data_IF_674885240576
#
_entry.id   IF_674885240576
#
_cell.length_a   1.000
_cell.length_b   1.000
_cell.length_c   1.000
_cell.angle_alpha   90.00
_cell.angle_beta   90.00
_cell.angle_gamma   90.00
#
_symmetry.space_group_name_H-M   'P 1'
#
loop_
_entity.id
_entity.type
_entity.pdbx_description
1 polymer ?
#
# COMPACT_ATOMS: atom_id res chain seq x y z
N UNK A 1 3.25 7.55 -66.81
CA UNK A 1 3.94 6.61 -66.25
C UNK A 1 3.20 7.11 -64.77
N UNK A 2 2.21 6.07 -64.15
CA UNK A 2 1.45 6.28 -62.96
C UNK A 2 2.01 5.45 -61.77
N UNK A 3 3.16 5.73 -60.81
CA UNK A 3 3.15 4.73 -60.17
C UNK A 3 2.43 4.69 -59.05
N UNK A 4 1.75 3.98 -58.69
CA UNK A 4 1.00 3.57 -57.21
C UNK A 4 1.58 3.40 -56.00
N UNK A 5 1.75 3.58 -55.19
CA UNK A 5 2.12 3.93 -53.79
C UNK A 5 1.10 2.78 -53.15
N UNK A 6 1.58 1.74 -52.93
CA UNK A 6 0.36 0.71 -51.78
C UNK A 6 1.56 1.01 -50.55
N UNK A 7 0.67 1.94 -50.05
CA UNK A 7 0.58 1.94 -48.55
C UNK A 7 0.10 0.92 -47.99
N UNK A 8 0.96 -0.22 -47.05
CA UNK A 8 0.65 -0.89 -46.04
C UNK A 8 0.85 -0.56 -44.44
N UNK A 9 -0.65 -1.08 -44.42
CA UNK A 9 -1.05 -0.77 -42.72
C UNK A 9 -0.38 -2.17 -42.17
N UNK A 10 1.12 -1.86 -41.38
CA UNK A 10 1.54 -2.57 -40.20
C UNK A 10 0.29 -2.04 -39.12
N UNK A 11 -0.47 -3.36 -38.67
CA UNK A 11 -0.82 -3.12 -37.63
C UNK A 11 -0.10 -4.14 -36.38
N UNK A 12 0.94 -3.39 -35.89
CA UNK A 12 1.73 -3.79 -34.90
C UNK A 12 0.86 -3.82 -33.71
N UNK A 13 0.61 -5.04 -33.01
CA UNK A 13 -0.49 -5.22 -32.01
C UNK A 13 0.99 -5.66 -31.10
N UNK A 14 1.34 -4.44 -30.29
CA UNK A 14 1.79 -4.18 -28.89
C UNK A 14 1.69 -4.69 -28.02
N UNK A 15 1.81 -5.85 -27.71
CA UNK A 15 1.10 -6.92 -26.55
C UNK A 15 2.24 -6.22 -25.08
N UNK A 16 1.71 -5.13 -24.92
CA UNK A 16 2.57 -4.43 -23.61
C UNK A 16 1.78 -5.68 -22.23
N UNK A 17 3.05 -6.29 -22.26
CA UNK A 17 3.00 -7.41 -20.93
C UNK A 17 2.94 -6.54 -19.68
N UNK A 18 2.03 -5.74 -19.30
CA UNK A 18 1.79 -5.08 -18.09
C UNK A 18 2.27 -6.22 -17.55
N UNK A 19 3.24 -6.86 -16.41
CA UNK A 19 3.30 -7.82 -15.46
C UNK A 19 2.18 -7.79 -14.57
N UNK A 20 1.27 -8.78 -14.77
CA UNK A 20 -0.26 -8.60 -13.58
C UNK A 20 0.67 -9.40 -13.03
N UNK A 21 1.13 -9.00 -11.46
CA UNK A 21 1.49 -9.86 -10.39
C UNK A 21 0.68 -10.88 -10.12
N UNK A 22 0.83 -11.94 -10.08
CA UNK A 22 0.27 -13.09 -9.65
C UNK A 22 -0.83 -13.41 -8.76
N UNK A 23 -0.93 -11.85 -7.96
CA UNK A 23 -1.52 -11.33 -6.97
C UNK A 23 -3.35 -11.07 -7.63
N UNK A 24 -3.37 -11.16 -8.51
CA UNK A 24 -4.73 -10.69 -9.15
C UNK A 24 -6.42 -11.87 -8.87
N UNK A 25 -5.38 -12.73 -8.04
CA UNK A 25 -6.57 -13.65 -7.04
C UNK A 25 -7.15 -12.74 -6.02
N UNK A 26 -6.61 -11.90 -4.70
CA UNK A 26 -6.99 -11.48 -4.03
C UNK A 26 -7.57 -10.11 -4.21
N UNK A 27 -8.06 -9.23 -5.05
CA UNK A 27 -8.61 -8.35 -5.46
C UNK A 27 -9.08 -8.70 -6.68
N UNK A 28 -10.62 -7.31 -6.38
CA UNK A 28 -11.22 -7.75 -8.12
C UNK A 28 -10.40 -7.23 -8.96
N UNK A 29 -10.99 -7.66 -10.22
CA UNK A 29 -10.51 -7.08 -11.04
C UNK A 29 -11.35 -6.09 -11.81
N UNK A 30 -10.82 -4.90 -12.05
CA UNK A 30 -11.45 -4.16 -13.10
C UNK A 30 -12.72 -4.33 -13.66
N UNK A 31 -13.48 -4.10 -14.70
CA UNK A 31 -14.24 -4.54 -15.77
C UNK A 31 -13.63 -3.71 -17.04
N UNK A 32 -13.16 -2.75 -16.51
CA UNK A 32 -12.23 -1.63 -17.33
C UNK A 32 -11.26 -1.15 -17.16
N UNK A 33 -9.88 -0.77 -17.74
CA UNK A 33 -9.15 0.22 -17.41
C UNK A 33 -9.06 0.92 -18.95
N UNK A 34 -8.98 2.29 -18.20
CA UNK A 34 -9.11 3.59 -19.13
C UNK A 34 -7.48 4.25 -18.81
N UNK A 35 -6.80 4.82 -20.19
CA UNK A 35 -5.30 5.27 -19.87
C UNK A 35 -5.30 6.31 -20.89
N UNK A 36 -5.23 7.99 -19.98
CA UNK A 36 -5.03 8.74 -21.24
C UNK A 36 -3.79 9.60 -20.51
N UNK A 37 -3.15 9.65 -21.96
CA UNK A 37 -1.71 10.23 -21.46
C UNK A 37 -1.99 12.07 -21.53
N UNK A 38 -1.33 12.37 -21.15
CA UNK A 38 -0.87 13.81 -20.64
C UNK A 38 -0.28 14.65 -20.72
N UNK A 39 -0.15 15.82 -21.53
CA UNK A 39 1.07 16.41 -22.03
C UNK A 39 2.42 16.46 -21.25
N UNK A 40 3.66 16.02 -21.57
CA UNK A 40 4.96 15.96 -21.02
C UNK A 40 4.87 16.94 -20.01
N UNK A 41 5.71 17.07 -19.21
CA UNK A 41 6.71 17.71 -18.29
C UNK A 41 8.11 18.43 -19.50
N UNK A 42 7.67 19.51 -19.66
CA UNK A 42 9.24 19.96 -20.02
C UNK A 42 10.47 20.45 -19.04
N UNK A 43 10.33 20.17 -17.69
CA UNK A 43 10.94 20.00 -16.89
C UNK A 43 11.24 18.92 -16.52
N UNK A 44 10.53 17.65 -16.83
CA UNK A 44 10.98 16.54 -16.34
C UNK A 44 10.82 15.66 -17.06
N UNK A 45 11.69 15.68 -18.78
CA UNK A 45 11.06 14.81 -20.10
C UNK A 45 11.02 13.49 -20.18
N UNK A 46 11.40 12.84 -18.91
CA UNK A 46 11.47 11.16 -18.71
C UNK A 46 10.35 11.12 -17.74
N UNK A 47 9.52 11.71 -17.50
CA UNK A 47 8.04 11.42 -16.53
C UNK A 47 7.17 11.23 -17.96
N UNK A 48 5.82 10.46 -17.51
CA UNK A 48 5.19 9.84 -18.42
C UNK A 48 3.58 9.84 -17.53
N UNK A 49 3.21 11.45 -17.71
CA UNK A 49 2.01 11.90 -16.86
C UNK A 49 0.81 11.28 -17.64
N UNK A 50 -0.27 10.69 -16.69
CA UNK A 50 -1.19 9.67 -17.29
C UNK A 50 -2.35 9.67 -16.43
N UNK A 51 -3.16 9.73 -16.46
CA UNK A 51 -4.98 9.09 -16.07
C UNK A 51 -5.24 8.15 -15.88
N UNK A 52 -5.32 7.03 -14.88
CA UNK A 52 -5.57 5.99 -15.09
C UNK A 52 -7.10 5.64 -14.56
N UNK A 53 -7.92 5.18 -15.14
CA UNK A 53 -9.18 4.78 -14.54
C UNK A 53 -9.93 3.58 -14.45
N UNK A 54 -9.60 3.01 -13.09
CA UNK A 54 -10.12 1.80 -13.16
C UNK A 54 -11.65 1.47 -12.94
N UNK A 55 -12.51 1.25 -13.65
CA UNK A 55 -14.13 0.82 -13.87
C UNK A 55 -14.15 -0.68 -12.80
N UNK A 56 -15.13 -0.29 -12.11
CA UNK A 56 -15.70 -1.35 -10.79
C UNK A 56 -17.59 -1.34 -11.29
N UNK A 57 -18.06 -2.05 -11.03
CA UNK A 57 -19.63 -2.26 -11.30
C UNK A 57 -20.39 -1.12 -10.64
N UNK A 58 -20.10 -0.28 -9.36
CA UNK A 58 -20.79 0.25 -8.88
C UNK A 58 -19.58 1.53 -8.93
N UNK A 59 -18.68 2.19 -8.99
CA UNK A 59 -17.80 3.00 -8.95
C UNK A 59 -16.76 3.13 -10.05
N UNK A 60 -15.89 4.19 -10.31
CA UNK A 60 -14.17 4.10 -10.67
C UNK A 60 -13.73 4.83 -9.65
N UNK A 61 -12.21 4.16 -9.58
CA UNK A 61 -11.03 4.72 -9.00
C UNK A 61 -10.60 5.25 -10.18
N UNK A 62 -10.00 6.58 -9.71
CA UNK A 62 -9.12 7.63 -10.95
C UNK A 62 -7.78 7.88 -10.24
N UNK A 63 -6.80 7.59 -11.00
CA UNK A 63 -5.31 8.11 -10.46
C UNK A 63 -5.05 8.80 -11.05
N UNK A 64 -4.62 10.00 -10.92
CA UNK A 64 -3.58 11.38 -11.70
C UNK A 64 -2.10 10.79 -11.38
N UNK A 65 -1.50 10.67 -12.25
CA UNK A 65 -0.18 10.16 -11.90
C UNK A 65 0.64 11.12 -12.96
N UNK A 66 1.86 11.72 -12.36
CA UNK A 66 2.27 13.01 -12.95
C UNK A 66 4.21 12.85 -13.27
N UNK A 67 4.20 11.88 -12.93
CA UNK A 67 5.43 11.11 -13.34
C UNK A 67 6.43 10.90 -12.36
N UNK A 68 6.00 11.86 -10.50
CA UNK A 68 6.62 12.10 -9.76
C UNK A 68 6.38 11.02 -8.44
N UNK A 69 6.84 10.41 -7.56
CA UNK A 69 6.88 9.38 -6.16
C UNK A 69 5.45 9.97 -5.29
N UNK A 70 5.09 8.68 -6.01
CA UNK A 70 3.40 9.22 -5.25
C UNK A 70 2.51 9.39 -6.59
N UNK A 71 0.91 8.92 -6.98
CA UNK A 71 0.02 9.95 -7.33
C UNK A 71 -0.25 11.24 -7.39
N UNK A 72 -0.01 12.06 -7.63
CA UNK A 72 -0.74 13.64 -7.65
C UNK A 72 -1.90 13.61 -7.14
N UNK A 73 -3.12 12.73 -7.76
CA UNK A 73 -4.07 12.82 -6.83
C UNK A 73 -4.82 11.11 -7.11
N UNK A 74 -5.41 11.00 -6.28
CA UNK A 74 -6.72 9.46 -6.02
C UNK A 74 -7.85 9.93 -6.15
N UNK A 75 -9.12 9.42 -6.87
CA UNK A 75 -10.25 9.70 -6.93
C UNK A 75 -11.11 8.75 -6.43
N UNK A 76 -12.38 8.76 -6.05
CA UNK A 76 -13.27 8.21 -6.20
C UNK A 76 -14.88 8.78 -7.18
N UNK A 77 -14.93 7.79 -8.09
CA UNK A 77 -16.25 9.06 -8.85
C UNK A 77 -17.00 7.52 -9.23
N UNK A 78 -18.63 7.66 -9.55
CA UNK A 78 -19.57 7.44 -10.08
C UNK A 78 -19.34 6.64 -11.08
N UNK A 79 -19.59 4.94 -11.30
CA UNK A 79 -19.78 4.13 -12.14
C UNK A 79 -19.70 4.43 -13.84
N UNK A 80 -20.21 5.87 -14.29
CA UNK A 80 -20.43 5.83 -15.30
C UNK A 80 -19.42 7.31 -15.45
N UNK A 81 -18.87 7.38 -14.70
CA UNK A 81 -18.30 9.04 -14.84
C UNK A 81 -17.00 8.81 -16.06
N UNK A 82 -16.49 9.66 -16.85
CA UNK A 82 -15.79 9.74 -17.79
C UNK A 82 -14.50 9.65 -17.14
N UNK A 83 -13.44 9.43 -18.01
CA UNK A 83 -11.74 9.52 -17.49
C UNK A 83 -11.13 10.68 -17.86
N UNK A 84 -11.40 11.58 -17.07
CA UNK A 84 -10.82 12.91 -17.68
C UNK A 84 -9.92 13.45 -16.26
N UNK A 85 -9.51 14.36 -16.21
CA UNK A 85 -8.27 15.42 -15.58
C UNK A 85 -8.92 15.67 -14.59
N UNK A 86 -10.13 16.28 -14.54
CA UNK A 86 -10.96 17.11 -13.78
C UNK A 86 -12.91 16.63 -13.89
N UNK A 87 -13.56 16.03 -13.04
CA UNK A 87 -14.68 16.22 -13.18
C UNK A 87 -15.61 16.86 -11.76
N UNK A 88 -17.02 16.84 -12.12
CA UNK A 88 -17.37 17.81 -10.92
C UNK A 88 -17.86 16.98 -9.60
N UNK A 89 -17.54 15.72 -10.40
CA UNK A 89 -18.35 15.11 -9.06
C UNK A 89 -17.21 14.05 -8.59
N UNK A 90 -16.11 14.17 -8.07
CA UNK A 90 -15.03 13.21 -7.34
C UNK A 90 -14.99 13.47 -5.82
N UNK A 91 -14.54 12.60 -5.56
CA UNK A 91 -14.49 12.71 -4.16
C UNK A 91 -12.93 12.11 -4.36
N UNK A 92 -12.71 13.32 -3.70
CA UNK A 92 -10.76 12.93 -3.66
C UNK A 92 -10.70 12.55 -2.14
N UNK A 93 -9.47 11.59 -2.40
CA UNK A 93 -8.16 10.74 -1.32
C UNK A 93 -7.73 12.33 -0.77
N UNK A 94 -7.83 12.79 0.31
CA UNK A 94 -7.17 13.47 0.78
C UNK A 94 -6.33 12.68 1.75
N UNK A 95 -5.49 12.16 1.87
CA UNK A 95 -4.55 11.43 2.77
C UNK A 95 -3.20 10.91 2.44
N UNK A 96 -2.22 11.47 3.04
CA UNK A 96 -1.01 11.56 3.09
C UNK A 96 -0.32 9.94 3.04
N UNK A 97 -0.91 9.06 3.52
CA UNK A 97 -0.59 7.61 2.70
C UNK A 97 -1.07 6.91 1.82
N UNK A 98 -2.02 7.26 1.36
CA UNK A 98 -2.46 7.08 -0.30
C UNK A 98 -1.95 7.60 -1.09
N UNK A 99 -0.92 6.81 -2.20
CA UNK A 99 0.06 7.28 -3.03
C UNK A 99 -0.53 6.69 -4.14
N UNK A 100 -0.81 5.79 -4.02
CA UNK A 100 -0.69 4.58 -4.92
C UNK A 100 -2.28 3.50 -4.89
N UNK A 101 -3.22 2.97 -5.99
CA UNK A 101 -4.32 2.11 -6.36
C UNK A 101 -3.24 1.37 -5.70
N UNK A 102 -3.70 0.51 -4.67
CA UNK A 102 -2.73 -1.00 -4.53
C UNK A 102 -4.12 -2.22 -4.67
N UNK A 103 -5.67 -1.63 -4.76
CA UNK A 103 -6.64 -2.74 -5.38
C UNK A 103 -8.36 -2.46 -4.30
N UNK A 104 -8.85 -3.38 -5.39
CA UNK A 104 -10.20 -3.32 -4.73
C UNK A 104 -10.91 -4.87 -4.25
N UNK A 105 -11.66 -4.81 -3.53
CA UNK A 105 -12.34 -6.13 -2.69
C UNK A 105 -13.21 -5.46 -2.37
N UNK A 106 -14.80 -5.97 -3.00
CA UNK A 106 -16.24 -6.36 -2.29
C UNK A 106 -16.80 -4.79 -1.85
N UNK A 107 -16.25 -3.49 -2.26
CA UNK A 107 -16.31 -2.14 -2.16
C UNK A 107 -15.49 -1.57 -1.35
N UNK A 108 -13.92 -2.28 -0.29
CA UNK A 108 -13.31 -1.43 -0.48
C UNK A 108 -12.06 -1.56 -1.09
N UNK A 109 -11.37 -0.46 -0.98
CA UNK A 109 -10.69 0.27 -2.07
C UNK A 109 -9.04 0.60 -1.22
N UNK A 110 -8.01 -0.35 -1.72
CA UNK A 110 -6.95 -0.19 -0.93
C UNK A 110 -6.23 0.83 -1.27
N UNK A 111 -5.38 1.68 -1.06
CA UNK A 111 -4.48 2.67 -1.76
C UNK A 111 -2.87 2.77 -0.39
N UNK A 112 -1.53 2.49 -1.15
CA UNK A 112 -0.55 2.34 -0.57
C UNK A 112 0.60 3.91 -0.62
N UNK A 113 1.09 3.67 0.50
CA UNK A 113 1.99 4.61 0.58
C UNK A 113 2.75 5.05 -0.43
N UNK A 114 3.93 5.97 -1.18
CA UNK A 114 4.57 5.90 -2.51
C UNK A 114 6.10 5.24 -1.76
N UNK A 115 6.12 5.01 -0.73
CA UNK A 115 7.27 4.84 -0.19
C UNK A 115 7.17 4.12 0.87
N UNK A 116 8.03 2.98 1.52
CA UNK A 116 8.15 2.59 2.68
C UNK A 116 8.43 3.32 4.10
N UNK A 117 8.45 3.54 5.12
CA UNK A 117 8.89 3.71 6.70
C UNK A 117 9.21 2.08 7.32
N UNK A 118 10.32 2.39 8.07
CA UNK A 118 10.73 1.70 8.67
C UNK A 118 10.56 -0.17 8.16
N UNK A 119 10.95 -0.25 7.02
CA UNK A 119 10.61 -1.64 6.84
C UNK A 119 9.32 -1.66 6.05
N UNK A 120 8.17 -1.11 6.60
CA UNK A 120 7.17 -1.47 5.91
C UNK A 120 6.64 -0.70 5.01
N UNK A 121 5.59 -0.77 4.20
CA UNK A 121 4.98 -0.14 3.45
C UNK A 121 3.26 0.50 3.85
N UNK A 122 3.06 1.29 4.34
CA UNK A 122 1.83 2.14 5.04
C UNK A 122 0.31 1.51 3.86
N UNK A 123 -0.68 1.29 4.28
CA UNK A 123 -2.16 1.47 3.56
C UNK A 123 -2.94 1.91 4.43
N UNK A 124 -3.96 2.18 3.47
CA UNK A 124 -4.99 2.88 3.96
C UNK A 124 -6.37 1.97 3.34
N UNK A 125 -7.44 2.13 3.66
CA UNK A 125 -8.52 1.22 2.92
C UNK A 125 -9.97 2.25 3.35
N UNK A 126 -10.52 2.13 2.55
CA UNK A 126 -11.67 3.59 1.95
C UNK A 126 -12.88 2.42 1.79
N UNK A 127 -13.91 2.81 2.03
CA UNK A 127 -15.30 2.28 1.86
C UNK A 127 -15.57 3.26 0.40
N UNK A 128 -15.75 2.24 -0.69
CA UNK A 128 -16.33 2.90 -2.43
C UNK A 128 -17.08 3.72 -2.15
N UNK A 129 -18.58 3.72 -1.16
CA UNK A 129 -19.97 3.89 -1.39
C UNK A 129 -19.64 5.06 -0.65
N UNK A 130 -19.35 5.55 0.05
CA UNK A 130 -19.16 6.45 1.42
C UNK A 130 -17.89 7.17 1.00
N UNK A 131 -16.55 6.77 0.97
CA UNK A 131 -15.42 7.13 0.55
C UNK A 131 -14.95 7.39 2.02
N UNK A 132 -15.40 6.97 3.31
CA UNK A 132 -14.90 7.31 4.38
C UNK A 132 -13.44 6.31 4.63
N UNK A 133 -12.68 6.68 5.23
CA UNK A 133 -11.54 6.27 5.60
C UNK A 133 -11.80 5.12 7.08
N UNK A 134 -11.65 3.86 6.71
CA UNK A 134 -12.23 2.81 7.13
C UNK A 134 -10.81 2.39 8.36
N UNK A 135 -9.37 2.41 8.10
CA UNK A 135 -8.67 1.56 8.73
C UNK A 135 -7.60 2.08 8.36
N UNK A 136 -6.61 2.27 8.91
CA UNK A 136 -4.65 1.42 8.11
C UNK A 136 -3.92 0.75 8.82
N UNK A 137 -2.93 0.65 8.07
CA UNK A 137 -1.90 -0.48 8.91
C UNK A 137 -0.35 -0.23 7.90
N UNK A 138 0.55 -0.72 8.45
CA UNK A 138 1.72 -0.89 7.65
C UNK A 138 1.89 -2.75 7.29
N UNK A 139 2.58 -2.91 5.99
CA UNK A 139 2.67 -4.43 5.49
C UNK A 139 3.77 -4.64 5.25
N UNK A 140 4.79 -5.88 5.53
CA UNK A 140 6.29 -5.91 5.15
C UNK A 140 5.88 -6.75 3.96
N UNK A 141 6.48 -6.35 3.15
CA UNK A 141 6.67 -7.11 1.73
C UNK A 141 5.42 -5.86 1.10
N UNK A 142 4.98 -6.37 -0.14
CA UNK A 142 3.93 -5.72 -1.26
C UNK A 142 2.51 -6.07 -1.45
N UNK A 143 2.14 -7.33 -0.53
CA UNK A 143 1.18 -8.00 -0.59
C UNK A 143 0.54 -8.39 1.18
N UNK A 144 -0.80 -9.40 0.62
CA UNK A 144 -1.66 -9.96 1.42
C UNK A 144 -1.25 -11.21 1.30
N UNK A 145 -1.28 -11.87 2.56
CA UNK A 145 -1.06 -13.35 2.43
C UNK A 145 -3.05 -13.94 1.98
N UNK A 146 -3.58 -13.47 2.33
CA UNK A 146 -5.56 -13.67 2.13
C UNK A 146 -6.04 -12.02 2.07
N UNK A 147 -6.85 -12.27 1.55
CA UNK A 147 -8.34 -10.68 0.96
C UNK A 147 -9.82 -11.49 1.08
N UNK A 148 -9.88 -11.48 2.28
CA UNK A 148 -11.66 -12.01 2.49
C UNK A 148 -12.82 -10.97 2.51
N UNK A 149 -13.64 -10.80 2.08
CA UNK A 149 -14.25 -9.40 2.37
C UNK A 149 -15.54 -9.67 1.66
N UNK A 150 -16.82 -8.58 2.03
CA UNK A 150 -18.25 -9.10 1.75
C UNK A 150 -19.03 -8.54 2.85
N UNK A 151 -20.73 -8.14 2.33
CA UNK A 151 -21.27 -7.66 3.20
C UNK A 151 -21.01 -7.10 4.13
N UNK A 152 -19.87 -5.99 4.23
CA UNK A 152 -19.65 -4.88 4.50
C UNK A 152 -18.50 -5.60 5.93
N UNK A 153 -17.73 -6.46 5.66
CA UNK A 153 -17.08 -7.32 6.35
C UNK A 153 -15.38 -7.33 5.63
N UNK A 154 -14.79 -7.70 5.91
CA UNK A 154 -12.73 -7.50 5.54
C UNK A 154 -12.41 -8.31 7.13
N UNK A 155 -11.86 -9.02 6.04
CA UNK A 155 -10.19 -9.94 7.05
C UNK A 155 -8.99 -10.05 5.82
N UNK A 156 -7.90 -9.71 6.82
CA UNK A 156 -6.41 -9.49 5.98
C UNK A 156 -5.51 -10.15 6.76
N UNK A 157 -5.22 -10.99 6.12
CA UNK A 157 -3.64 -11.78 6.69
C UNK A 157 -2.76 -11.43 6.12
N UNK A 158 -1.43 -10.29 6.72
CA UNK A 158 -0.33 -10.63 6.14
C UNK A 158 0.66 -10.09 7.46
N UNK A 159 2.14 -9.82 7.37
CA UNK A 159 3.18 -9.56 8.01
C UNK A 159 2.75 -8.05 8.07
N UNK A 160 2.50 -7.88 9.45
CA UNK A 160 2.45 -6.26 10.07
C UNK A 160 3.87 -6.00 10.42
N UNK A 161 4.18 -4.93 10.37
CA UNK A 161 4.96 -3.95 10.48
C UNK A 161 5.01 -2.84 12.16
N UNK A 162 5.22 -3.24 13.15
CA UNK A 162 5.04 -2.02 13.68
C UNK A 162 6.16 -1.47 14.56
N UNK A 163 6.08 0.06 14.62
CA UNK A 163 6.66 0.69 15.38
C UNK A 163 6.57 0.91 16.70
N UNK A 164 7.49 0.26 17.83
CA UNK A 164 7.04 0.53 18.85
C UNK A 164 7.47 2.12 19.34
N UNK A 165 7.24 2.58 20.19
CA UNK A 165 7.47 3.72 21.15
C UNK A 165 8.50 3.71 22.36
N UNK A 166 9.54 2.28 21.93
CA UNK A 166 10.20 2.50 23.27
C UNK A 166 11.39 1.42 22.65
N UNK A 167 12.19 1.33 23.15
CA UNK A 167 13.29 0.01 22.18
C UNK A 167 13.59 -1.10 23.33
N UNK A 168 13.23 -2.38 22.27
CA UNK A 168 13.32 -3.48 23.03
C UNK A 168 14.86 -4.05 23.50
N UNK A 169 15.78 -3.44 22.80
CA UNK A 169 16.82 -3.56 23.26
C UNK A 169 17.62 -2.90 24.71
N UNK A 170 16.95 -1.62 24.63
CA UNK A 170 17.48 -0.95 25.87
C UNK A 170 16.73 -0.98 26.86
N UNK A 171 15.51 -1.23 26.82
CA UNK A 171 14.10 -1.16 27.39
C UNK A 171 13.51 -2.57 28.25
N UNK A 172 14.38 -3.06 27.53
CA UNK A 172 13.88 -5.11 27.79
C UNK A 172 12.41 -5.64 28.02
N UNK A 173 12.25 -5.63 29.16
CA UNK A 173 10.95 -6.23 29.78
C UNK A 173 9.93 -5.39 29.72
N UNK A 174 10.43 -3.98 30.34
CA UNK A 174 9.29 -2.85 30.34
C UNK A 174 8.83 -2.64 29.01
N UNK A 175 9.91 -2.57 27.40
CA UNK A 175 8.96 -2.29 26.45
C UNK A 175 8.15 -3.37 25.90
N UNK A 176 8.62 -4.62 26.29
CA UNK A 176 8.20 -5.86 25.64
C UNK A 176 6.65 -6.28 25.92
N UNK A 177 6.38 -5.31 27.50
CA UNK A 177 5.15 -5.39 28.08
C UNK A 177 4.37 -4.56 27.68
N UNK A 178 4.81 -3.23 27.01
CA UNK A 178 4.05 -2.46 26.00
C UNK A 178 3.69 -2.76 24.87
N UNK A 179 4.52 -3.67 24.23
CA UNK A 179 4.35 -3.71 22.62
C UNK A 179 3.17 -4.91 22.76
N UNK A 180 3.51 -6.13 23.76
CA UNK A 180 2.20 -7.02 24.48
C UNK A 180 0.91 -6.56 24.29
N UNK A 181 0.48 -5.22 25.40
CA UNK A 181 -0.40 -4.70 25.13
C UNK A 181 -1.00 -3.88 23.97
N UNK A 182 -0.22 -3.51 23.58
CA UNK A 182 -1.00 -2.57 21.85
C UNK A 182 -1.02 -3.48 20.98
N UNK A 183 0.12 -5.12 20.62
CA UNK A 183 -0.14 -5.97 19.33
C UNK A 183 -0.95 -6.70 19.68
N UNK A 184 -0.94 -7.92 20.95
CA UNK A 184 -1.65 -8.61 21.37
C UNK A 184 -0.37 -9.66 21.26
N UNK A 185 0.70 -9.64 21.19
CA UNK A 185 1.89 -10.54 20.95
C UNK A 185 1.74 -11.16 22.46
N UNK A 186 2.36 -12.62 22.30
CA UNK A 186 2.57 -13.13 23.70
C UNK A 186 3.91 -12.89 24.15
N UNK A 187 4.56 -12.70 24.86
CA UNK A 187 5.90 -13.03 25.56
C UNK A 187 6.47 -13.23 24.62
N UNK A 188 6.37 -15.32 24.27
CA UNK A 188 7.17 -16.01 23.98
C UNK A 188 6.89 -15.71 22.45
N UNK A 189 6.57 -14.94 21.67
CA UNK A 189 6.47 -14.50 20.18
C UNK A 189 7.16 -12.95 20.15
N UNK A 190 7.50 -12.15 21.52
CA UNK A 190 8.43 -11.00 21.17
C UNK A 190 9.94 -11.64 20.54
N UNK A 191 10.30 -10.60 19.27
CA UNK A 191 11.59 -11.09 18.64
C UNK A 191 12.78 -10.96 19.95
N UNK A 192 13.92 -11.02 19.82
CA UNK A 192 15.07 -10.55 19.95
C UNK A 192 15.48 -9.95 19.73
N UNK A 193 16.16 -8.22 19.91
CA UNK A 193 16.44 -7.23 19.31
C UNK A 193 17.87 -7.27 19.05
N UNK A 194 18.36 -8.24 20.08
CA UNK A 194 20.10 -7.75 20.32
C UNK A 194 20.78 -8.25 18.71
N UNK A 195 20.55 -8.74 17.91
CA UNK A 195 21.52 -9.08 16.50
C UNK A 195 21.39 -7.69 15.55
N UNK A 196 20.07 -6.92 15.67
CA UNK A 196 19.86 -5.44 14.52
C UNK A 196 20.75 -4.35 15.56
N UNK A 197 20.54 -4.38 16.09
CA UNK A 197 21.21 -3.19 17.21
C UNK A 197 22.49 -3.53 17.17
N UNK A 198 22.94 -4.48 17.41
CA UNK A 198 24.06 -4.57 17.46
C UNK A 198 25.21 -4.83 16.22
N UNK A 199 24.46 -4.91 14.83
CA UNK A 199 24.85 -4.77 13.70
C UNK A 199 24.71 -3.33 13.54
N UNK A 200 24.00 -2.75 13.89
CA UNK A 200 23.84 -1.39 13.15
C UNK A 200 24.63 -0.47 14.45
N UNK A 201 25.01 -1.11 15.60
CA UNK A 201 25.82 0.18 16.76
C UNK A 201 27.16 -0.12 15.72
N UNK A 202 27.53 -1.23 15.38
CA UNK A 202 28.97 -1.83 14.95
C UNK A 202 28.84 -1.11 13.20
N UNK A 203 28.19 -0.68 12.32
CA UNK A 203 27.87 0.16 11.40
C UNK A 203 27.95 1.64 11.28
N UNK A 204 28.00 2.08 12.66
CA UNK A 204 27.89 3.51 12.97
C UNK A 204 28.17 3.93 14.50
N UNK A 205 29.69 3.38 15.21
CA UNK A 205 29.97 3.26 16.50
C UNK A 205 29.74 4.44 17.34
N UNK A 206 29.87 5.33 16.43
CA UNK A 206 29.60 7.16 17.46
C UNK A 206 28.38 7.33 17.90
N UNK A 207 27.58 6.60 17.27
CA UNK A 207 26.42 6.93 17.85
C UNK A 207 25.22 5.61 18.25
N UNK A 208 26.43 4.98 18.75
CA UNK A 208 25.86 3.91 19.93
C UNK A 208 24.86 4.07 20.92
N UNK A 209 25.23 5.35 21.15
CA UNK A 209 24.69 5.38 22.85
C UNK A 209 22.69 5.54 22.06
N UNK A 210 22.41 6.46 21.32
CA UNK A 210 21.79 6.85 20.38
C UNK A 210 20.82 5.85 19.74
N UNK A 211 21.47 4.64 19.14
CA UNK A 211 21.24 3.44 18.53
C UNK A 211 20.54 2.65 19.06
N UNK A 212 21.45 2.63 20.60
CA UNK A 212 20.44 1.69 21.98
C UNK A 212 18.92 2.39 21.92
N UNK A 213 19.09 3.32 22.19
CA UNK A 213 17.14 3.66 22.50
C UNK A 213 16.67 4.18 21.18
N UNK A 214 16.82 3.89 19.64
CA UNK A 214 16.43 3.93 18.89
C UNK A 214 14.83 2.80 19.35
N UNK A 215 13.44 3.22 18.50
CA UNK A 215 12.42 2.38 18.99
C UNK A 215 12.28 1.37 18.33
N UNK A 216 11.76 0.05 18.73
CA UNK A 216 12.12 -1.25 18.03
C UNK A 216 10.82 -1.26 16.74
N UNK A 217 11.11 -2.03 15.42
CA UNK A 217 10.46 -2.29 14.31
C UNK A 217 10.01 -3.44 14.52
N UNK A 218 8.86 -4.35 15.15
CA UNK A 218 8.39 -5.68 15.39
C UNK A 218 7.58 -5.75 13.97
N UNK A 219 8.30 -6.72 13.54
CA UNK A 219 7.38 -7.56 12.20
C UNK A 219 6.82 -8.92 12.57
N UNK A 220 5.45 -8.95 12.68
CA UNK A 220 4.90 -10.21 12.61
C UNK A 220 3.21 -10.65 11.91
N UNK A 221 3.19 -12.13 11.64
CA UNK A 221 1.94 -11.92 11.10
C UNK A 221 0.61 -11.82 11.74
N UNK A 222 -0.72 -11.10 11.38
CA UNK A 222 -1.80 -10.86 11.86
C UNK A 222 -2.91 -10.45 10.70
N UNK A 223 -3.90 -11.35 11.94
CA UNK A 223 -5.13 -11.45 11.02
C UNK A 223 -6.22 -9.97 11.22
N UNK A 224 -5.77 -9.10 10.70
CA UNK A 224 -6.96 -7.76 10.54
C UNK A 224 -8.18 -8.00 10.20
N UNK A 225 -9.30 -7.88 11.12
CA UNK A 225 -10.43 -8.02 11.05
C UNK A 225 -11.84 -6.93 11.15
N UNK A 226 -12.15 -5.88 9.75
CA UNK A 226 -12.84 -5.03 10.33
C UNK A 226 -14.39 -5.24 9.77
N UNK A 227 -15.44 -4.98 10.85
CA UNK A 227 -16.89 -5.14 10.53
C UNK A 227 -17.53 -4.06 11.93
N UNK A 228 -18.36 -3.15 11.03
CA UNK A 228 -19.78 -2.29 11.77
C UNK A 228 -18.81 -1.41 12.42
N UNK A 229 -17.72 -0.51 11.43
CA UNK A 229 -17.01 0.29 12.24
C UNK A 229 -15.70 0.20 13.09
N UNK A 230 -15.99 -1.85 13.56
CA UNK A 230 -14.39 -1.58 14.04
C UNK A 230 -13.36 -2.51 13.56
N UNK A 231 -12.40 -2.19 14.10
CA UNK A 231 -11.17 -2.84 13.73
C UNK A 231 -10.05 -3.38 14.54
N UNK A 232 -10.27 -4.97 14.48
CA UNK A 232 -8.93 -6.19 15.74
C UNK A 232 -8.12 -5.86 14.75
N UNK A 233 -7.53 -6.79 15.32
CA UNK A 233 -6.22 -7.08 15.04
C UNK A 233 -5.39 -7.64 15.56
N UNK A 234 -5.68 -9.60 15.46
CA UNK A 234 -5.18 -10.86 15.98
C UNK A 234 -3.77 -11.28 15.19
N UNK A 235 -2.92 -11.04 16.05
CA UNK A 235 -1.46 -11.93 16.05
C UNK A 235 -1.37 -13.69 15.47
N UNK A 236 -1.01 -14.00 14.42
CA UNK A 236 -1.05 -15.33 14.45
C UNK A 236 0.30 -16.20 14.26
N UNK A 237 0.05 -17.19 14.81
CA UNK A 237 1.82 -18.18 14.85
C UNK A 237 2.25 -18.04 13.61
N UNK A 238 3.30 -17.58 14.08
CA UNK A 238 5.01 -17.44 12.54
C UNK A 238 5.62 -17.08 13.17
N UNK A 239 6.82 -16.70 12.47
CA UNK A 239 8.12 -15.80 12.40
C UNK A 239 7.77 -14.28 13.17
N UNK A 240 8.85 -14.00 13.88
CA UNK A 240 8.55 -12.84 14.18
C UNK A 240 9.83 -11.78 14.28
N UNK A 241 10.02 -10.90 13.30
CA UNK A 241 11.69 -10.89 13.49
C UNK A 241 11.36 -8.63 14.17
N UNK A 242 13.09 -8.69 14.64
CA UNK A 242 12.89 -7.02 14.87
C UNK A 242 14.38 -6.36 13.79
N UNK A 243 13.77 -5.33 13.57
CA UNK A 243 14.65 -4.22 12.87
C UNK A 243 14.62 -3.29 14.02
N UNK A 244 16.12 -2.27 13.22
CA UNK A 244 16.33 -0.71 14.38
C UNK A 244 15.00 -0.09 13.01
N UNK A 245 15.00 1.20 13.08
CA UNK A 245 14.14 2.56 11.95
C UNK A 245 15.04 2.86 11.77
N UNK A 246 14.77 3.26 10.11
CA UNK A 246 15.70 3.55 9.10
C UNK A 246 16.19 5.02 9.26
#
# INVERSE_FOLDING_TARGET
>A
MKRTVRASVVVAAFISFAGASDNARAFDKPIKVDVVALPKDELNPDAKPKITCSHYPAFVVKEVDLGEVGAEKLALLAADAPCERTSERERVIADDTAGYLMGVSAGFVFFRAADGWNGGLPFVVYDAATGERLLDDSLDGDDFAAIRSGKGELTLDFGRVYTASCSLYHEGADCAKAIAAETGLAPKQLPDCAAAYKAEIKRSPDHASEIEKLPSVVVYPVELAYAAGDTTRQPMDGPTTCRTPD
#
